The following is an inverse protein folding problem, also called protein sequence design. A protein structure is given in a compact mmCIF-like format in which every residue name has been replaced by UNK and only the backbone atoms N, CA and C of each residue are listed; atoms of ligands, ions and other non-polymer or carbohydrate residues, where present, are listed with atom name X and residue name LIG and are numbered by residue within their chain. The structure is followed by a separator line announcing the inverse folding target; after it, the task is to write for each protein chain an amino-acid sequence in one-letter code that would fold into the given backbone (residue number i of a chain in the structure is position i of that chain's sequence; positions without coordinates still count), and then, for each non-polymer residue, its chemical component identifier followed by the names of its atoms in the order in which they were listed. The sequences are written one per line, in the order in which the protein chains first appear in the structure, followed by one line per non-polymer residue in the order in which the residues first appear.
data_IF_934035411469
#
_entry.id   IF_934035411469
#
_cell.length_a   1.000
_cell.length_b   1.000
_cell.length_c   1.000
_cell.angle_alpha   90.00
_cell.angle_beta   90.00
_cell.angle_gamma   90.00
#
_symmetry.space_group_name_H-M   'P 1'
#
loop_
_entity.id
_entity.type
_entity.pdbx_description
1 polymer ?
#
# COMPACT_ATOMS: atom_id res chain seq x y z
N UNK A 1 0.91 -12.02 -24.13
CA UNK A 1 0.47 -11.54 -23.25
C UNK A 1 -0.01 -10.43 -22.89
N UNK A 2 1.74 -9.83 -23.21
CA UNK A 2 1.78 -8.40 -22.74
C UNK A 2 0.92 -7.39 -23.27
N UNK A 3 0.78 -7.47 -24.40
CA UNK A 3 0.14 -6.08 -25.01
C UNK A 3 -1.36 -6.13 -24.68
N UNK A 4 -2.40 -7.18 -24.27
CA UNK A 4 -3.55 -7.08 -23.54
C UNK A 4 -3.55 -6.54 -21.87
N UNK A 5 -2.36 -6.94 -21.20
CA UNK A 5 -2.05 -6.10 -20.34
C UNK A 5 -1.69 -4.72 -20.10
N UNK A 6 -1.19 -4.22 -20.75
CA UNK A 6 -0.46 -2.99 -20.93
C UNK A 6 -1.67 -1.97 -21.93
N UNK A 7 -2.38 -2.48 -22.58
CA UNK A 7 -3.76 -2.00 -22.98
C UNK A 7 -4.73 -1.37 -21.90
N UNK A 8 -5.03 -2.39 -20.55
CA UNK A 8 -5.59 -2.45 -19.66
C UNK A 8 -5.27 -1.34 -18.59
N UNK A 9 -4.01 -1.57 -18.12
CA UNK A 9 -3.24 -0.68 -17.61
C UNK A 9 -3.52 0.69 -18.19
N UNK A 10 -3.25 0.89 -19.04
CA UNK A 10 -3.62 2.30 -20.20
C UNK A 10 -5.11 3.03 -19.93
N UNK A 11 -5.92 1.62 -19.75
CA UNK A 11 -7.48 2.36 -19.92
C UNK A 11 -7.70 2.79 -18.23
N UNK A 12 -7.32 2.19 -17.36
CA UNK A 12 -7.03 2.41 -16.18
C UNK A 12 -6.45 4.16 -15.68
N UNK A 13 -4.96 3.85 -16.38
CA UNK A 13 -4.23 4.82 -16.06
C UNK A 13 -5.11 6.30 -16.96
N UNK A 14 -5.81 6.14 -17.61
CA UNK A 14 -6.22 7.20 -18.85
C UNK A 14 -8.02 7.56 -17.98
N UNK A 15 -8.40 6.33 -17.05
CA UNK A 15 -9.53 6.74 -16.13
C UNK A 15 -9.32 7.47 -15.22
N UNK A 16 -8.10 7.60 -14.58
CA UNK A 16 -8.03 8.02 -13.57
C UNK A 16 -7.61 9.43 -13.60
N UNK A 17 -6.75 9.75 -14.95
CA UNK A 17 -6.37 11.31 -15.43
C UNK A 17 -7.76 11.52 -16.49
N UNK A 18 -8.89 11.00 -16.36
CA UNK A 18 -9.99 11.72 -17.11
C UNK A 18 -10.48 13.19 -16.21
N UNK A 19 -10.18 13.42 -14.96
CA UNK A 19 -10.51 14.45 -14.22
C UNK A 19 -9.59 14.30 -12.98
N UNK A 20 -9.01 15.65 -12.56
CA UNK A 20 -9.05 15.88 -11.59
C UNK A 20 -9.75 15.12 -9.99
N UNK A 21 -10.80 15.21 -9.71
CA UNK A 21 -11.75 14.70 -9.29
C UNK A 21 -11.51 13.29 -8.99
N UNK A 22 -11.20 12.35 -10.04
CA UNK A 22 -11.36 11.18 -10.03
C UNK A 22 -9.25 11.11 -9.36
N UNK A 23 -8.55 11.52 -9.90
CA UNK A 23 -7.26 11.86 -9.16
C UNK A 23 -7.36 11.84 -8.27
N UNK A 24 -8.05 13.07 -7.26
CA UNK A 24 -8.24 13.17 -5.37
C UNK A 24 -8.50 11.91 -5.11
N UNK A 25 -9.89 11.37 -6.13
CA UNK A 25 -10.40 10.50 -5.52
C UNK A 25 -9.40 8.88 -5.27
N UNK A 26 -8.42 8.99 -5.87
CA UNK A 26 -7.44 7.84 -5.84
C UNK A 26 -7.06 8.42 -4.90
N UNK A 27 -6.26 9.41 -4.90
CA UNK A 27 -5.11 9.68 -3.85
C UNK A 27 -5.86 9.82 -2.19
N UNK A 28 -7.08 9.88 -2.30
CA UNK A 28 -7.41 9.88 -0.63
C UNK A 28 -8.03 8.22 -0.78
N UNK A 29 -8.49 7.33 -1.49
CA UNK A 29 -9.12 6.60 -1.69
C UNK A 29 -7.86 5.43 -1.16
N UNK A 30 -7.09 5.43 -1.74
CA UNK A 30 -5.83 4.12 -1.77
C UNK A 30 -5.46 4.42 0.02
N UNK A 31 -5.80 5.56 1.02
CA UNK A 31 -4.89 5.71 2.15
C UNK A 31 -6.41 5.83 2.97
N UNK A 32 -7.15 5.72 2.62
CA UNK A 32 -8.64 5.29 3.55
C UNK A 32 -8.71 3.39 3.48
N UNK A 33 -8.61 2.84 2.50
CA UNK A 33 -8.77 1.50 1.95
C UNK A 33 -7.97 0.65 3.32
N UNK A 34 -6.59 1.77 2.59
CA UNK A 34 -5.06 1.23 3.77
C UNK A 34 -5.52 1.06 5.37
N UNK A 35 -6.11 1.94 5.58
CA UNK A 35 -6.74 2.65 6.91
C UNK A 35 -8.10 1.23 7.73
N UNK A 36 -8.70 1.42 6.57
CA UNK A 36 -10.03 0.29 7.01
C UNK A 36 -9.37 -1.18 7.37
N UNK A 37 -8.73 -1.26 6.32
CA UNK A 37 -8.25 -2.99 6.26
C UNK A 37 -6.96 -3.42 7.20
N UNK A 38 -6.31 -2.34 7.89
CA UNK A 38 -5.37 -2.52 8.75
C UNK A 38 -6.14 -2.28 10.22
N UNK A 39 -7.42 -1.13 10.33
CA UNK A 39 -7.90 -1.08 11.32
C UNK A 39 -8.91 -2.01 11.84
N UNK A 40 -9.29 -2.96 10.61
CA UNK A 40 -10.15 -4.28 10.94
C UNK A 40 -9.19 -5.58 11.28
N UNK A 41 -8.24 -5.27 10.21
CA UNK A 41 -6.80 -6.51 10.68
C UNK A 41 -6.37 -6.62 12.03
N UNK A 42 -6.00 -5.44 12.34
CA UNK A 42 -5.55 -5.22 13.88
C UNK A 42 -5.88 -4.22 14.13
N UNK A 43 -6.06 -3.83 15.85
CA UNK A 43 -6.23 -3.07 16.85
C UNK A 43 -4.98 -2.04 16.67
N UNK A 44 -4.14 -1.46 15.96
CA UNK A 44 -3.22 -0.63 16.58
C UNK A 44 -3.71 0.80 16.67
N UNK A 45 -4.66 0.87 17.35
CA UNK A 45 -5.26 2.50 17.58
C UNK A 45 -4.95 3.82 16.70
N UNK A 46 -4.35 4.51 17.09
CA UNK A 46 -5.08 5.87 15.68
C UNK A 46 -3.36 5.48 14.67
N UNK A 47 -2.35 4.71 14.80
CA UNK A 47 -1.25 4.50 14.01
C UNK A 47 -1.57 4.77 12.55
N UNK A 48 -2.45 3.26 12.17
CA UNK A 48 -2.98 3.22 11.05
C UNK A 48 -3.60 4.66 10.64
N UNK A 49 -4.46 5.16 11.00
CA UNK A 49 -4.71 6.60 10.61
C UNK A 49 -3.98 7.37 10.15
N UNK A 50 -2.45 8.07 11.24
CA UNK A 50 -1.70 8.97 10.98
C UNK A 50 -0.69 8.30 9.71
N UNK A 51 -0.54 7.12 9.40
CA UNK A 51 0.09 6.37 8.40
C UNK A 51 -0.63 6.72 6.77
N UNK A 52 -2.30 6.73 6.94
CA UNK A 52 -3.04 6.98 5.85
C UNK A 52 -3.17 8.37 5.70
N UNK A 53 -3.26 9.23 6.58
CA UNK A 53 -2.85 10.65 6.75
C UNK A 53 -1.76 10.68 5.76
N UNK A 54 -0.48 10.40 6.05
CA UNK A 54 1.04 10.48 5.78
C UNK A 54 0.61 9.90 3.94
N UNK A 55 0.31 8.92 3.80
CA UNK A 55 0.18 8.34 2.27
C UNK A 55 -0.74 9.55 1.49
N UNK A 56 -2.04 10.09 1.91
CA UNK A 56 -2.39 11.03 1.18
C UNK A 56 -1.88 11.98 1.12
N UNK A 57 -0.96 12.46 2.00
CA UNK A 57 -0.53 13.84 1.64
C UNK A 57 0.85 13.58 0.66
N UNK A 58 1.17 12.19 0.75
CA UNK A 58 2.28 11.78 -0.03
C UNK A 58 1.81 11.56 -1.53
N UNK A 59 0.31 11.18 -1.94
CA UNK A 59 -0.34 10.74 -2.90
C UNK A 59 -0.55 12.41 -4.08
N UNK A 60 -0.77 13.23 -3.02
CA UNK A 60 -1.45 14.58 -3.49
C UNK A 60 -0.49 15.03 -4.31
N UNK A 61 0.89 15.14 -3.99
CA UNK A 61 1.84 15.76 -4.05
C UNK A 61 2.44 15.25 -5.64
N UNK A 62 2.17 14.39 -6.19
CA UNK A 62 2.65 13.57 -7.34
C UNK A 62 1.66 14.19 -8.56
N UNK A 63 2.74 14.19 -9.61
CA UNK A 63 2.36 15.05 -10.79
C UNK A 63 1.48 14.22 -11.90
N UNK A 64 2.03 13.10 -12.02
CA UNK A 64 0.92 12.29 -13.10
C UNK A 64 0.34 10.91 -12.52
N UNK A 65 -0.97 10.38 -12.94
CA UNK A 65 -1.57 9.69 -12.30
C UNK A 65 -1.55 8.48 -12.46
N UNK A 66 -0.34 7.89 -13.55
CA UNK A 66 0.33 6.55 -13.71
C UNK A 66 1.37 6.86 -12.02
N UNK A 67 2.03 7.91 -12.19
CA UNK A 67 2.98 8.08 -10.42
C UNK A 67 2.12 8.11 -9.54
N UNK A 68 0.82 8.32 -9.76
CA UNK A 68 -0.13 8.50 -8.33
C UNK A 68 -0.38 6.84 -7.89
N UNK A 69 -1.06 6.36 -9.19
CA UNK A 69 -0.86 4.99 -8.86
C UNK A 69 0.39 4.41 -8.02
N UNK A 70 1.40 4.11 -9.45
CA UNK A 70 2.77 3.62 -8.48
C UNK A 70 2.98 3.73 -7.60
N UNK A 71 3.21 5.51 -7.01
CA UNK A 71 3.26 5.24 -5.92
C UNK A 71 2.13 4.80 -4.53
N UNK A 72 1.24 4.73 -5.10
CA UNK A 72 -0.19 4.08 -4.00
C UNK A 72 0.34 2.48 -3.42
N UNK A 73 0.56 1.73 -4.64
CA UNK A 73 0.65 0.82 -5.02
C UNK A 73 1.82 0.20 -3.32
N UNK A 74 3.50 1.57 -4.01
CA UNK A 74 4.73 0.90 -3.46
C UNK A 74 4.00 1.63 -2.50
N UNK A 75 3.07 2.27 -2.07
CA UNK A 75 3.46 3.48 0.03
C UNK A 75 2.61 1.98 0.45
N UNK A 76 1.69 1.74 0.09
CA UNK A 76 0.69 0.96 0.87
C UNK A 76 1.92 -0.72 1.05
N UNK A 77 2.35 -1.20 -0.11
CA UNK A 77 3.17 -1.90 -0.01
C UNK A 77 4.14 -2.02 1.35
N UNK A 78 5.08 -0.31 1.14
CA UNK A 78 5.78 -0.38 2.47
C UNK A 78 5.48 -0.63 3.69
N UNK A 79 4.42 0.54 3.53
CA UNK A 79 3.47 0.24 5.02
C UNK A 79 3.20 -1.14 5.55
N UNK A 80 2.48 -1.68 4.62
CA UNK A 80 2.36 -3.60 5.38
C UNK A 80 3.64 -3.82 6.00
N UNK A 81 4.72 -4.01 5.03
CA UNK A 81 6.35 -4.64 5.41
C UNK A 81 6.64 -4.08 6.36
N UNK A 82 6.46 -2.84 6.63
CA UNK A 82 7.00 -1.98 7.92
C UNK A 82 6.22 -2.11 9.00
N UNK A 83 4.74 -2.12 8.90
CA UNK A 83 3.78 -2.79 10.06
C UNK A 83 4.10 -4.33 10.63
N UNK A 84 4.67 -5.07 9.67
CA UNK A 84 4.99 -6.46 10.07
C UNK A 84 5.99 -6.61 10.61
N UNK A 85 7.20 -5.63 10.11
CA UNK A 85 8.42 -5.54 10.85
C UNK A 85 8.17 -4.69 12.61
N UNK A 86 7.21 -3.82 12.52
CA UNK A 86 6.91 -3.33 13.99
C UNK A 86 6.57 -4.51 14.76
N UNK A 87 5.48 -5.05 14.35
CA UNK A 87 4.79 -5.77 14.88
C UNK A 87 5.71 -7.02 15.53
N UNK A 88 6.50 -7.51 14.68
CA UNK A 88 7.53 -8.04 15.46
C UNK A 88 8.49 -8.15 16.30
N UNK A 89 8.68 -6.69 16.08
CA UNK A 89 9.87 -5.81 16.78
C UNK A 89 9.02 -5.96 18.44
N UNK A 90 7.67 -5.46 18.62
CA UNK A 90 7.01 -5.69 19.43
C UNK A 90 6.56 -6.75 20.62
N UNK A 91 7.00 -8.03 19.38
CA UNK A 91 6.40 -9.65 20.17
C UNK A 91 8.21 -9.66 20.94
N UNK A 92 9.24 -9.59 20.53
CA UNK A 92 10.09 -9.79 20.85
C UNK A 92 10.42 -8.63 21.98
N UNK A 93 10.45 -7.34 21.90
CA UNK A 93 10.23 -6.18 22.87
C UNK A 93 9.82 -6.12 24.24
N UNK A 94 8.57 -6.80 24.06
CA UNK A 94 7.61 -6.78 25.44
C UNK A 94 7.94 -8.36 25.68
N UNK A 95 8.66 -9.02 25.14
CA UNK A 95 9.10 -10.42 26.46
C UNK A 95 7.77 -10.89 25.95
N UNK A 96 6.91 -11.01 25.12
CA UNK A 96 6.07 -12.14 25.00
C UNK A 96 6.80 -13.75 24.93
N UNK A 97 5.96 -14.85 25.35
CA UNK A 97 6.25 -16.00 25.42
C UNK A 97 5.81 -17.09 24.02
N UNK A 98 5.73 -16.18 22.92
CA UNK A 98 5.24 -16.42 22.01
C UNK A 98 6.29 -16.36 20.66
N UNK A 99 6.96 -17.53 20.45
CA UNK A 99 8.13 -18.17 19.50
C UNK A 99 8.04 -16.58 18.58
N UNK A 100 9.09 -16.07 18.12
CA UNK A 100 9.39 -15.34 16.88
C UNK A 100 8.90 -15.71 15.66
N UNK A 101 9.26 -16.88 15.65
CA UNK A 101 8.63 -17.65 14.31
C UNK A 101 7.21 -17.63 14.02
N UNK A 102 6.66 -18.17 15.18
CA UNK A 102 4.72 -18.03 15.08
C UNK A 102 4.46 -16.89 14.60
N UNK A 103 4.69 -15.83 15.49
CA UNK A 103 4.23 -14.20 15.44
C UNK A 103 4.33 -14.08 13.93
N UNK A 104 6.25 -14.09 13.14
CA UNK A 104 6.24 -14.29 11.83
C UNK A 104 5.41 -14.56 11.09
N UNK A 105 5.26 -16.26 11.23
CA UNK A 105 4.09 -16.69 10.12
C UNK A 105 2.75 -16.18 10.45
N UNK A 106 2.07 -16.18 11.49
CA UNK A 106 0.83 -15.38 11.73
C UNK A 106 0.61 -14.03 11.11
N UNK A 107 2.33 -13.10 10.89
CA UNK A 107 2.12 -12.02 10.33
C UNK A 107 2.27 -11.82 8.99
N UNK A 108 2.93 -13.35 8.44
CA UNK A 108 3.11 -13.21 6.74
C UNK A 108 2.18 -12.95 5.76
N UNK A 109 0.94 -13.35 5.97
CA UNK A 109 0.33 -12.05 4.87
C UNK A 109 0.68 -10.72 4.99
N UNK A 110 0.74 -9.88 5.47
CA UNK A 110 1.35 -8.55 6.05
C UNK A 110 2.26 -8.15 4.92
N UNK A 111 3.58 -9.32 5.02
CA UNK A 111 4.76 -8.86 4.75
C UNK A 111 4.50 -9.28 3.14
N UNK A 112 4.06 -10.45 3.12
CA UNK A 112 3.93 -11.16 1.95
C UNK A 112 2.81 -10.32 0.37
N UNK A 113 1.43 -9.43 1.12
CA UNK A 113 1.00 -8.57 0.32
C UNK A 113 1.54 -7.37 0.28
N UNK A 114 2.59 -6.63 1.36
CA UNK A 114 3.16 -5.43 1.10
C UNK A 114 4.18 -5.87 -0.28
N UNK A 115 5.19 -6.93 -0.28
CA UNK A 115 5.80 -7.00 -1.26
C UNK A 115 5.15 -7.32 -2.89
N UNK A 116 4.18 -7.87 -2.67
CA UNK A 116 3.75 -8.03 -3.61
C UNK A 116 2.96 -6.67 -4.59
N UNK A 117 2.43 -5.93 -3.60
CA UNK A 117 2.23 -4.65 -3.58
C UNK A 117 3.62 -3.35 -4.13
N UNK A 118 4.40 -3.87 -3.78
CA UNK A 118 6.09 -2.87 -3.90
C UNK A 118 6.15 -3.48 -5.36
N UNK A 119 6.29 -4.59 -5.89
CA UNK A 119 6.60 -5.50 -6.94
C UNK A 119 5.65 -4.55 -8.09
N UNK A 120 4.40 -4.69 -7.71
CA UNK A 120 3.51 -3.84 -8.58
C UNK A 120 3.24 -2.42 -9.07
N UNK A 121 3.47 -1.58 -7.82
CA UNK A 121 4.22 -0.10 -7.50
C UNK A 121 5.25 -0.18 -8.62
N UNK A 122 6.36 -0.84 -8.48
CA UNK A 122 7.53 -0.70 -9.12
C UNK A 122 7.41 -1.32 -10.69
N UNK A 123 6.55 -2.64 -10.97
CA UNK A 123 5.99 -2.39 -12.28
C UNK A 123 5.30 -1.25 -13.28
N UNK A 124 4.57 -1.03 -12.34
CA UNK A 124 3.11 0.18 -13.07
C UNK A 124 4.43 1.69 -13.26
N UNK A 125 5.27 1.45 -12.18
CA UNK A 125 5.83 2.80 -12.88
C UNK A 125 6.95 2.69 -13.93
N UNK A 126 7.44 1.75 -14.59
CA UNK A 126 8.27 1.12 -15.28
C UNK A 126 7.58 0.34 -16.91
N UNK A 127 6.32 0.29 -16.42
CA UNK A 127 5.87 0.18 -17.70
C UNK A 127 5.03 1.49 -18.60
N UNK A 128 5.97 1.55 -19.90
CA UNK A 128 5.93 2.41 -20.80
C UNK A 128 4.24 2.48 -20.93
N UNK A 129 2.99 3.24 -21.24
CA UNK A 129 1.60 3.48 -21.67
C UNK A 129 1.44 4.26 -22.42
#
# INVERSE_FOLDING_TARGET
MSYRLQSAVGSVVESVGASERRRVLVALGIPLLFWLTVELAANLGFLPLVLAVGLAAYLYTRETEQETLAAGFAGVGLLLASLFLLQLYWVGATGSTEPLADAATRLSGWLLTGVVLLGLGYWLYRVEV
#
